data_IF_813891046215
#
_entry.id   IF_813891046215
#
_cell.length_a   1.000
_cell.length_b   1.000
_cell.length_c   1.000
_cell.angle_alpha   90.00
_cell.angle_beta   90.00
_cell.angle_gamma   90.00
#
_symmetry.space_group_name_H-M   'P 1'
#
loop_
_entity.id
_entity.type
_entity.pdbx_description
1 polymer ?
#
# COMPACT_ATOMS: atom_id res chain seq x y z
N UNK A 1 -0.77 -15.93 -5.23
CA UNK A 1 0.30 -15.32 -4.98
C UNK A 1 -0.09 -13.76 -4.58
N UNK A 2 1.01 -13.42 -3.44
CA UNK A 2 1.48 -12.23 -3.10
C UNK A 2 1.43 -10.91 -4.16
N UNK A 3 1.19 -9.97 -4.34
CA UNK A 3 1.21 -8.62 -4.95
C UNK A 3 2.78 -8.14 -4.09
N UNK A 4 3.95 -7.90 -4.58
CA UNK A 4 4.73 -7.18 -3.92
C UNK A 4 4.62 -5.92 -3.57
N UNK A 5 3.55 -5.43 -4.68
CA UNK A 5 3.14 -3.84 -3.50
C UNK A 5 2.25 -3.98 -2.65
N UNK A 6 1.86 -4.96 -2.43
CA UNK A 6 0.86 -4.87 -1.28
C UNK A 6 1.69 -5.35 0.06
N UNK A 7 2.86 -6.07 0.14
CA UNK A 7 3.96 -6.07 0.73
C UNK A 7 4.30 -4.85 1.23
N UNK A 8 4.73 -4.05 0.31
CA UNK A 8 5.64 -2.49 0.49
C UNK A 8 4.08 -2.17 1.31
N UNK A 9 3.17 -1.73 0.76
CA UNK A 9 2.25 -1.03 1.71
C UNK A 9 1.94 -1.72 3.31
N UNK A 10 2.37 -3.35 3.53
CA UNK A 10 2.59 -3.40 5.10
C UNK A 10 3.64 -2.88 5.51
N UNK A 11 5.04 -2.66 5.20
CA UNK A 11 6.15 -2.47 5.69
C UNK A 11 5.70 -0.39 5.90
N UNK A 12 5.18 0.07 5.21
CA UNK A 12 4.91 1.31 5.49
C UNK A 12 3.87 1.30 6.82
N UNK A 13 3.04 0.56 6.92
CA UNK A 13 2.58 0.79 7.67
C UNK A 13 2.78 0.64 9.11
N UNK A 14 4.07 -0.38 8.83
CA UNK A 14 4.31 -0.86 10.08
C UNK A 14 5.31 0.28 10.46
N UNK A 15 6.16 0.93 9.43
CA UNK A 15 7.42 1.90 10.10
C UNK A 15 6.38 3.46 10.59
N UNK A 16 4.77 3.42 10.24
CA UNK A 16 4.30 4.92 10.36
C UNK A 16 3.96 4.75 11.82
N UNK A 17 3.12 3.42 12.21
CA UNK A 17 2.88 2.90 13.62
C UNK A 17 4.08 2.93 14.69
N UNK A 18 5.52 3.28 13.97
CA UNK A 18 6.54 2.81 14.85
C UNK A 18 6.65 4.55 14.97
N UNK A 19 6.23 5.67 14.40
CA UNK A 19 6.05 7.16 14.41
C UNK A 19 7.53 7.32 13.66
N UNK A 20 7.65 6.72 12.56
CA UNK A 20 8.79 7.44 11.73
C UNK A 20 8.34 8.20 10.71
N UNK A 21 8.80 9.22 9.99
CA UNK A 21 8.50 10.19 9.04
C UNK A 21 8.48 8.81 7.89
N UNK A 22 7.62 9.90 6.73
CA UNK A 22 7.88 9.34 5.38
C UNK A 22 8.99 9.24 4.58
N UNK A 23 9.89 10.18 5.01
CA UNK A 23 11.44 10.11 4.63
C UNK A 23 11.84 8.75 4.74
N UNK A 24 11.91 8.62 6.47
CA UNK A 24 12.71 7.52 7.09
C UNK A 24 11.87 6.28 6.92
N UNK A 25 10.75 6.34 6.83
CA UNK A 25 9.80 4.54 6.08
C UNK A 25 10.65 4.40 4.69
N UNK A 26 10.98 5.17 3.86
CA UNK A 26 11.45 5.14 2.34
C UNK A 26 12.38 4.42 2.46
N UNK A 27 13.05 4.91 3.52
CA UNK A 27 15.05 4.47 3.72
C UNK A 27 14.71 3.45 4.07
N UNK A 28 13.90 3.21 5.09
CA UNK A 28 13.95 1.83 5.60
C UNK A 28 13.47 0.49 4.41
N UNK A 29 12.43 0.87 3.94
CA UNK A 29 11.96 0.37 3.00
C UNK A 29 12.93 -0.37 1.63
N UNK A 30 13.83 1.02 1.03
CA UNK A 30 14.53 0.65 0.67
C UNK A 30 15.49 -0.31 0.87
N UNK A 31 16.32 -0.56 1.94
CA UNK A 31 17.02 -1.52 2.15
C UNK A 31 16.51 -2.77 2.49
N UNK A 32 15.36 -3.16 2.46
CA UNK A 32 14.34 -4.46 2.46
C UNK A 32 14.16 -4.92 1.18
N UNK A 33 14.70 -4.15 0.12
CA UNK A 33 14.02 -4.98 -0.76
C UNK A 33 12.92 -4.23 -1.66
N UNK A 34 12.64 -3.11 -1.57
CA UNK A 34 12.18 -2.02 -1.89
C UNK A 34 12.56 -0.90 -2.47
N UNK A 35 14.10 -1.31 -3.25
CA UNK A 35 14.36 0.10 -3.68
C UNK A 35 14.08 0.73 -5.01
N UNK A 36 13.95 -0.34 -5.48
CA UNK A 36 13.10 0.07 -6.86
C UNK A 36 11.55 1.07 -6.77
N UNK A 37 10.89 0.47 -6.05
CA UNK A 37 9.45 0.83 -5.68
C UNK A 37 9.42 2.68 -5.03
N UNK A 38 10.57 2.41 -4.11
CA UNK A 38 11.20 4.17 -3.13
C UNK A 38 11.62 4.42 -4.41
N UNK A 39 12.31 4.33 -5.05
CA UNK A 39 13.21 5.18 -6.16
C UNK A 39 11.70 5.69 -7.06
N UNK A 40 11.30 5.04 -7.36
CA UNK A 40 10.18 5.78 -8.24
C UNK A 40 8.98 6.61 -7.50
N UNK A 41 8.77 6.27 -6.01
CA UNK A 41 8.05 7.49 -5.36
C UNK A 41 8.61 8.56 -5.12
N UNK A 42 10.20 8.47 -4.75
CA UNK A 42 10.68 9.70 -4.73
C UNK A 42 10.65 10.56 -5.65
N UNK A 43 10.80 9.72 -6.74
CA UNK A 43 11.48 10.42 -8.15
C UNK A 43 9.54 11.00 -8.42
N UNK A 44 8.61 10.79 -8.13
CA UNK A 44 6.98 11.76 -8.32
C UNK A 44 7.20 12.42 -7.44
N UNK A 45 7.34 12.02 -5.94
CA UNK A 45 7.54 13.44 -5.11
C UNK A 45 8.22 14.71 -5.61
N UNK A 46 9.98 14.38 -6.20
CA UNK A 46 10.23 15.40 -6.78
C UNK A 46 9.89 15.87 -7.85
N UNK A 47 9.01 15.25 -8.24
CA UNK A 47 7.70 15.58 -9.68
C UNK A 47 6.89 16.59 -9.29
N UNK A 48 6.75 17.26 -7.99
CA UNK A 48 5.57 17.95 -6.82
C UNK A 48 4.17 17.11 -7.08
N UNK A 49 4.27 15.51 -7.27
CA UNK A 49 2.89 14.45 -7.34
C UNK A 49 3.09 14.49 -5.47
N UNK A 50 1.67 14.53 -5.11
CA UNK A 50 1.23 14.33 -3.84
C UNK A 50 1.53 12.23 -3.66
N UNK A 51 1.33 11.92 -2.23
CA UNK A 51 1.38 10.68 -2.06
C UNK A 51 0.27 9.72 -2.81
N UNK A 52 -1.00 10.76 -2.52
CA UNK A 52 -2.33 10.19 -3.01
C UNK A 52 -2.11 9.77 -4.44
N UNK A 53 -1.62 10.93 -5.03
CA UNK A 53 -1.59 10.89 -6.80
C UNK A 53 -0.49 9.59 -7.00
N UNK A 54 -0.01 9.58 -6.18
CA UNK A 54 1.52 8.21 -6.41
C UNK A 54 1.06 7.30 -6.41
N UNK A 55 -0.03 7.08 -5.08
CA UNK A 55 -0.70 5.46 -4.81
C UNK A 55 -1.13 5.14 -5.92
N UNK A 56 -2.40 6.29 -6.47
CA UNK A 56 -2.61 5.80 -7.79
C UNK A 56 -1.85 5.27 -9.12
N UNK A 57 -1.04 6.00 -9.61
CA UNK A 57 -0.11 5.90 -10.56
C UNK A 57 0.85 4.41 -10.29
N UNK A 58 0.77 4.47 -9.55
CA UNK A 58 2.15 3.06 -9.01
C UNK A 58 0.95 1.66 -9.65
N UNK A 59 1.56 0.79 -9.93
CA UNK A 59 0.50 -0.81 -10.07
C UNK A 59 -0.20 -1.49 -9.18
N UNK A 60 -0.79 -0.76 -8.06
CA UNK A 60 -1.44 -1.68 -7.77
C UNK A 60 -2.51 -1.92 -7.70
N UNK A 61 -2.66 -3.05 -7.03
CA UNK A 61 -4.73 -3.84 -7.60
C UNK A 61 -5.74 -2.71 -7.52
N UNK A 62 -6.01 -3.11 -8.82
CA UNK A 62 -7.22 -1.64 -8.75
C UNK A 62 -8.26 -1.79 -7.59
N UNK A 63 -8.44 -2.78 -6.80
CA UNK A 63 -9.21 -3.46 -5.62
C UNK A 63 -8.84 -2.40 -4.76
N UNK A 64 -7.36 -2.39 -4.62
CA UNK A 64 -6.69 -1.54 -3.44
C UNK A 64 -6.61 0.23 -3.59
N UNK A 65 -6.74 0.54 -4.99
CA UNK A 65 -6.91 1.85 -5.81
C UNK A 65 -8.17 2.36 -5.32
N UNK A 66 -9.57 1.58 -5.27
CA UNK A 66 -10.52 2.31 -5.20
C UNK A 66 -11.13 2.53 -3.49
N UNK A 67 -10.56 1.43 -2.87
CA UNK A 67 -10.87 1.47 -1.45
C UNK A 67 -9.82 2.54 -0.57
N UNK A 68 -8.98 2.57 -1.31
CA UNK A 68 -7.75 3.92 -1.09
C UNK A 68 -8.36 5.18 -1.25
N UNK A 69 -8.70 5.43 -2.28
CA UNK A 69 -9.36 6.30 -2.77
C UNK A 69 -11.10 6.93 -1.93
N UNK A 70 -11.46 5.91 -1.85
CA UNK A 70 -12.48 6.40 -0.64
C UNK A 70 -12.22 6.67 0.71
N UNK A 71 -11.23 5.53 1.23
CA UNK A 71 -10.65 6.26 2.79
C UNK A 71 -9.54 7.17 2.79
N UNK A 72 -8.75 7.63 1.72
CA UNK A 72 -8.19 8.43 2.26
C UNK A 72 -8.95 10.35 2.28
N UNK A 73 -10.16 10.54 2.26
CA UNK A 73 -11.13 11.53 2.60
C UNK A 73 -11.63 11.32 3.37
N UNK A 74 -11.62 10.02 4.51
CA UNK A 74 -12.44 10.24 5.48
C UNK A 74 -11.01 10.02 6.88
N UNK A 75 -10.13 9.60 6.77
CA UNK A 75 -9.09 9.05 7.73
C UNK A 75 -7.69 9.84 6.84
N UNK A 76 -7.05 9.54 8.37
CA UNK A 76 -5.65 9.23 8.22
C UNK A 76 -5.20 8.42 6.73
N UNK A 77 -3.64 9.04 6.71
CA UNK A 77 -2.97 8.10 5.40
C UNK A 77 -2.55 7.14 6.04
N UNK A 78 -2.19 6.52 7.54
CA UNK A 78 -2.10 5.33 7.82
C UNK A 78 -3.06 4.89 7.80
N UNK A 79 -4.14 5.13 8.48
CA UNK A 79 -5.14 4.59 8.65
C UNK A 79 -6.14 3.93 7.37
N UNK A 80 -6.37 5.13 6.12
CA UNK A 80 -6.50 4.73 4.85
C UNK A 80 -5.90 3.50 4.29
N UNK A 81 -4.67 3.15 4.65
CA UNK A 81 -3.71 2.31 3.62
C UNK A 81 -4.22 0.81 4.36
N UNK A 82 -4.05 1.15 6.38
CA UNK A 82 -4.44 -0.25 6.81
C UNK A 82 -5.52 -0.97 6.28
N UNK A 83 -6.88 -0.05 6.26
CA UNK A 83 -8.12 -0.24 5.90
C UNK A 83 -8.31 -1.08 4.50
N UNK A 84 -7.69 -0.31 3.39
CA UNK A 84 -7.16 -0.69 2.07
C UNK A 84 -6.53 -1.64 2.41
N UNK A 85 -5.91 -2.33 2.92
CA UNK A 85 -4.97 -3.19 2.63
C UNK A 85 -5.66 -4.85 3.46
N UNK A 86 -6.58 -4.24 4.71
CA UNK A 86 -7.03 -5.43 5.33
C UNK A 86 -8.30 -5.57 4.20
N UNK A 87 -8.88 -4.88 3.52
CA UNK A 87 -10.25 -5.12 2.68
C UNK A 87 -9.62 -6.27 1.48
N UNK A 88 -8.59 -5.86 1.10
CA UNK A 88 -7.83 -7.10 0.09
C UNK A 88 -7.45 -8.11 0.40
N UNK A 89 -6.81 -8.17 1.52
CA UNK A 89 -6.69 -8.92 2.38
C UNK A 89 -7.64 -10.35 2.18
N UNK A 90 -8.92 -9.60 2.86
CA UNK A 90 -10.12 -10.39 3.48
C UNK A 90 -10.45 -10.76 1.80
N UNK A 91 -10.81 -9.80 0.63
CA UNK A 91 -11.31 -10.61 -0.30
C UNK A 91 -10.47 -11.89 -0.90
N UNK A 92 -9.25 -11.80 -0.60
CA UNK A 92 -7.85 -12.99 -0.96
C UNK A 92 -8.65 -13.89 -0.29
N UNK A 93 -8.83 -14.15 0.54
CA UNK A 93 -9.00 -15.51 1.93
C UNK A 93 -10.32 -16.02 1.75
N UNK A 94 -11.88 -14.93 1.27
CA UNK A 94 -12.64 -15.28 0.76
C UNK A 94 -12.69 -15.85 -0.35
N UNK A 95 -11.92 -15.71 -1.15
CA UNK A 95 -11.79 -16.10 -2.74
C UNK A 95 -11.27 -17.73 -2.49
N UNK A 96 -10.55 -17.57 -1.80
CA UNK A 96 -9.59 -18.78 -1.94
C UNK A 96 -11.07 -20.13 -0.74
N UNK A 97 -11.64 -19.58 -0.25
CA UNK A 97 -12.20 -20.43 0.78
C UNK A 97 -13.61 -20.78 0.16
N UNK A 98 -13.73 -19.71 -0.99
CA UNK A 98 -15.08 -20.03 -2.04
C UNK A 98 -14.22 -21.31 -3.10
N UNK A 99 -13.21 -20.96 -3.82
CA UNK A 99 -12.40 -22.16 -3.87
C UNK A 99 -13.02 -23.32 -4.05
N UNK A 100 -12.03 -23.61 -2.53
CA UNK A 100 -11.91 -24.76 -2.19
C UNK A 100 -13.05 -25.50 -1.73
N UNK A 101 -14.14 -24.74 -1.21
CA UNK A 101 -15.65 -25.18 -1.62
C UNK A 101 -16.24 -26.16 -2.53
N UNK A 102 -15.51 -25.35 -3.72
CA UNK A 102 -16.08 -25.71 -5.40
C UNK A 102 -15.96 -27.26 -5.03
N UNK A 103 -15.05 -27.64 -4.36
CA UNK A 103 -14.18 -29.10 -5.06
C UNK A 103 -15.04 -30.12 -3.85
#
# INVERSE_FOLDING_TARGET
>A
MKNKLLSFIDLLIFFFNQGYSLQETLDFCSLLNYEKEVKEIKNYLNQGLSLDEIFIMLPFPTLFKEYYSFFKNEFTLETALKKSIEICKKRDEYKNIFLKKKK
#
